data_IF_923351093715
#
_entry.id   IF_923351093715
#
_cell.length_a   1.000
_cell.length_b   1.000
_cell.length_c   1.000
_cell.angle_alpha   90.00
_cell.angle_beta   90.00
_cell.angle_gamma   90.00
#
_symmetry.space_group_name_H-M   'P 1'
#
loop_
_entity.id
_entity.type
_entity.pdbx_description
1 polymer ?
#
# COMPACT_ATOMS: atom_id res chain seq x y z
N UNK A 1 -51.28 16.99 4.13
CA UNK A 1 -50.20 16.04 5.29
C UNK A 1 -48.72 15.92 4.47
N UNK A 2 -49.30 15.13 3.65
CA UNK A 2 -47.59 14.91 2.88
C UNK A 2 -46.24 15.62 2.60
N UNK A 3 -46.83 16.99 2.11
CA UNK A 3 -45.02 18.09 2.87
C UNK A 3 -44.48 18.27 3.79
N UNK A 4 -45.37 18.29 4.22
CA UNK A 4 -44.93 18.35 6.18
C UNK A 4 -43.91 16.94 6.62
N UNK A 5 -44.18 15.64 5.96
CA UNK A 5 -43.55 14.38 6.33
C UNK A 5 -42.18 14.63 5.53
N UNK A 6 -42.06 15.18 4.12
CA UNK A 6 -41.17 15.14 2.93
C UNK A 6 -39.85 16.27 4.10
N UNK A 7 -40.74 17.29 4.04
CA UNK A 7 -39.85 18.29 4.98
C UNK A 7 -39.10 17.63 6.20
N UNK A 8 -40.05 17.06 7.27
CA UNK A 8 -39.19 16.18 8.55
C UNK A 8 -38.03 15.27 7.60
N UNK A 9 -38.32 14.30 6.70
CA UNK A 9 -37.14 13.72 6.00
C UNK A 9 -36.27 14.48 5.71
N UNK A 10 -36.23 15.72 4.89
CA UNK A 10 -35.28 16.75 4.31
C UNK A 10 -34.11 17.05 5.97
N UNK A 11 -35.17 17.35 7.16
CA UNK A 11 -34.71 17.88 8.29
C UNK A 11 -33.52 16.74 8.99
N UNK A 12 -33.93 15.48 8.84
CA UNK A 12 -33.38 14.33 8.85
C UNK A 12 -32.20 14.23 8.38
N UNK A 13 -32.21 14.18 7.12
CA UNK A 13 -31.03 13.83 5.88
C UNK A 13 -29.96 15.39 6.61
N UNK A 14 -30.22 16.24 6.73
CA UNK A 14 -29.49 17.25 7.08
C UNK A 14 -28.80 16.91 8.41
N UNK A 15 -29.43 16.33 9.52
CA UNK A 15 -29.10 15.97 10.80
C UNK A 15 -27.82 14.78 10.85
N UNK A 16 -28.18 13.99 10.04
CA UNK A 16 -27.41 13.19 9.43
C UNK A 16 -25.96 13.63 8.63
N UNK A 17 -25.93 14.36 7.88
CA UNK A 17 -25.31 14.84 7.03
C UNK A 17 -24.15 15.67 7.62
N UNK A 18 -24.52 16.82 9.22
CA UNK A 18 -24.01 17.21 10.33
C UNK A 18 -23.07 16.48 10.91
N UNK A 19 -23.87 15.18 11.36
CA UNK A 19 -22.87 14.39 12.21
C UNK A 19 -21.85 13.40 11.44
N UNK A 20 -22.23 13.14 10.30
CA UNK A 20 -21.11 12.33 9.73
C UNK A 20 -19.85 13.52 9.47
N UNK A 21 -19.95 14.69 8.94
CA UNK A 21 -19.36 15.87 9.16
C UNK A 21 -18.14 16.10 10.46
N UNK A 22 -18.90 16.10 11.46
CA UNK A 22 -18.66 16.04 12.48
C UNK A 22 -17.80 15.30 13.32
N UNK A 23 -18.10 13.47 12.87
CA UNK A 23 -17.44 12.80 13.09
C UNK A 23 -16.02 12.53 12.04
N UNK A 24 -15.91 12.92 10.77
CA UNK A 24 -15.26 12.89 9.70
C UNK A 24 -13.82 13.94 10.39
N UNK A 25 -14.28 15.24 11.05
CA UNK A 25 -13.51 16.54 11.67
C UNK A 25 -12.74 15.77 13.21
N UNK A 26 -13.34 14.80 13.49
CA UNK A 26 -12.89 14.39 14.71
C UNK A 26 -11.80 13.20 14.49
N UNK A 27 -12.18 12.49 13.62
CA UNK A 27 -11.00 11.34 12.87
C UNK A 27 -10.11 12.13 12.70
N UNK A 28 -10.06 12.92 11.96
CA UNK A 28 -8.93 13.45 11.26
C UNK A 28 -7.89 14.49 12.10
N UNK A 29 -8.67 14.36 13.61
CA UNK A 29 -7.73 15.66 14.33
C UNK A 29 -7.70 14.35 15.54
N UNK A 30 -7.69 13.22 14.91
CA UNK A 30 -7.18 12.09 16.16
C UNK A 30 -5.46 12.21 16.04
N UNK A 31 -4.64 12.53 16.77
CA UNK A 31 -3.65 12.68 16.29
C UNK A 31 -2.87 10.94 16.52
N UNK A 32 -3.11 9.65 15.91
CA UNK A 32 -2.33 8.60 16.06
C UNK A 32 -1.36 8.28 15.21
N UNK A 33 -0.45 8.35 16.39
CA UNK A 33 1.42 8.25 16.09
C UNK A 33 1.10 6.74 15.00
N UNK A 34 1.25 6.87 13.86
CA UNK A 34 1.27 5.84 13.33
C UNK A 34 2.70 4.72 13.80
N UNK A 35 2.24 3.42 13.81
CA UNK A 35 3.01 2.19 14.32
C UNK A 35 4.56 2.49 14.15
N UNK A 36 4.91 2.61 12.54
CA UNK A 36 6.13 3.04 12.74
C UNK A 36 6.85 3.61 13.60
N UNK A 37 6.16 5.15 13.85
CA UNK A 37 6.66 6.38 14.29
C UNK A 37 6.64 6.19 16.30
N UNK A 38 6.28 5.28 16.72
CA UNK A 38 5.97 4.20 17.98
C UNK A 38 7.09 3.73 18.02
N UNK A 39 7.40 2.57 16.89
CA UNK A 39 8.45 1.56 16.46
C UNK A 39 10.08 2.19 16.47
N UNK A 40 9.83 3.56 15.82
CA UNK A 40 11.06 4.42 16.30
C UNK A 40 11.62 4.77 17.31
N UNK A 41 10.85 5.50 18.32
CA UNK A 41 10.77 5.70 19.81
C UNK A 41 10.98 5.05 20.44
N UNK A 42 10.61 3.33 20.47
CA UNK A 42 11.06 2.18 21.15
C UNK A 42 12.71 1.52 20.70
N UNK A 43 12.46 1.97 19.70
CA UNK A 43 13.96 1.53 19.20
C UNK A 43 14.82 2.17 19.04
N UNK A 44 15.01 3.44 19.43
CA UNK A 44 15.49 4.83 20.51
C UNK A 44 15.73 4.58 21.58
N UNK A 45 14.82 4.05 22.00
CA UNK A 45 14.95 4.51 23.36
C UNK A 45 15.82 2.92 24.24
N UNK A 46 15.43 1.76 23.37
CA UNK A 46 16.10 0.64 23.61
C UNK A 46 17.90 0.83 23.53
N UNK A 47 18.06 1.50 22.03
CA UNK A 47 19.46 1.98 21.76
C UNK A 47 20.28 2.84 23.28
N UNK A 48 19.38 4.05 23.40
CA UNK A 48 19.96 4.98 24.45
C UNK A 48 20.05 4.39 25.88
N UNK A 49 19.39 3.26 26.05
CA UNK A 49 18.92 2.75 27.37
C UNK A 49 20.25 1.41 27.47
N UNK A 50 21.10 0.82 26.65
CA UNK A 50 22.30 -0.04 26.66
C UNK A 50 23.56 0.36 26.02
N UNK A 51 24.01 0.42 27.54
CA UNK A 51 25.65 0.86 27.04
C UNK A 51 26.46 0.27 26.21
N UNK A 52 26.01 -1.21 25.97
CA UNK A 52 26.71 -2.29 24.99
C UNK A 52 25.93 -1.42 23.26
N UNK A 53 25.07 -1.60 23.73
CA UNK A 53 24.97 -1.05 22.56
C UNK A 53 25.58 0.56 21.61
N UNK A 54 25.19 1.36 22.60
CA UNK A 54 26.25 2.85 22.77
C UNK A 54 27.15 2.31 22.27
N UNK A 55 28.14 1.58 23.03
CA UNK A 55 29.27 1.27 22.33
C UNK A 55 30.25 0.76 21.30
N UNK A 56 28.36 0.33 20.65
CA UNK A 56 29.21 -0.38 19.07
C UNK A 56 28.65 0.73 17.65
N UNK A 57 28.83 1.38 18.32
CA UNK A 57 28.43 2.69 17.41
C UNK A 57 27.29 2.27 16.12
N UNK A 58 26.36 1.65 17.11
CA UNK A 58 25.33 1.50 15.97
C UNK A 58 24.37 3.16 16.08
N UNK A 59 25.31 3.86 15.52
CA UNK A 59 24.00 4.98 15.39
C UNK A 59 22.91 4.16 14.74
N UNK A 60 22.19 4.85 15.24
CA UNK A 60 20.58 4.50 14.60
C UNK A 60 20.47 5.11 13.86
N UNK A 61 21.10 4.09 11.96
CA UNK A 61 20.96 4.58 10.68
C UNK A 61 19.41 5.27 10.81
N UNK A 62 19.63 6.35 10.12
CA UNK A 62 18.04 6.84 9.76
C UNK A 62 17.19 5.81 8.95
N UNK A 63 17.95 4.98 7.95
CA UNK A 63 17.40 3.95 7.33
C UNK A 63 16.66 2.51 8.24
N UNK A 64 16.59 2.27 8.96
CA UNK A 64 15.71 1.26 9.76
C UNK A 64 14.33 1.78 9.68
N UNK A 65 13.76 3.08 9.55
CA UNK A 65 12.72 3.54 9.63
C UNK A 65 12.60 4.93 8.70
N UNK A 66 12.80 4.48 7.66
CA UNK A 66 12.80 5.71 6.71
C UNK A 66 11.40 6.80 7.31
N UNK A 67 11.25 8.08 7.19
CA UNK A 67 10.22 8.19 6.84
C UNK A 67 9.59 7.30 5.61
N UNK A 68 8.12 6.96 5.90
CA UNK A 68 7.12 6.44 5.33
C UNK A 68 6.78 7.79 4.09
N UNK A 69 7.38 7.85 2.60
CA UNK A 69 7.09 7.96 1.17
C UNK A 69 5.53 6.98 0.96
N UNK A 70 4.97 7.18 1.91
CA UNK A 70 3.63 6.38 1.90
C UNK A 70 3.02 6.01 0.96
N UNK A 71 3.56 6.07 -0.50
CA UNK A 71 2.63 6.01 -1.94
C UNK A 71 3.78 5.13 -2.48
N UNK A 72 5.46 5.00 -2.34
CA UNK A 72 6.29 4.64 -3.30
C UNK A 72 6.86 3.18 -2.72
N UNK A 73 6.88 2.82 -1.50
CA UNK A 73 7.86 1.15 -1.23
C UNK A 73 7.44 -0.05 -1.43
N UNK A 74 6.28 0.26 -0.93
CA UNK A 74 5.74 -2.04 -1.08
C UNK A 74 5.86 -2.33 -2.77
N UNK A 75 5.19 -1.61 -3.64
CA UNK A 75 4.93 -1.64 -5.03
C UNK A 75 6.03 -2.06 -5.86
N UNK A 76 6.84 -0.93 -5.64
CA UNK A 76 8.35 -0.84 -6.27
C UNK A 76 9.10 -2.17 -5.62
N UNK A 77 8.70 -2.69 -4.60
CA UNK A 77 9.61 -3.46 -3.85
C UNK A 77 9.24 -5.26 -4.51
N UNK A 78 7.79 -4.80 -4.59
CA UNK A 78 7.08 -6.23 -5.30
C UNK A 78 7.42 -6.62 -6.96
N UNK A 79 7.20 -5.35 -7.44
CA UNK A 79 7.58 -5.22 -8.87
C UNK A 79 9.61 -5.92 -9.09
N UNK A 80 9.88 -4.95 -8.63
CA UNK A 80 11.60 -5.36 -8.22
C UNK A 80 12.01 -6.70 -7.66
N UNK A 81 11.31 -7.65 -7.29
CA UNK A 81 11.31 -8.89 -6.99
C UNK A 81 10.65 -9.83 -7.90
N UNK A 82 9.50 -9.51 -8.27
CA UNK A 82 8.98 -9.82 -9.21
C UNK A 82 10.16 -10.36 -10.94
N UNK A 83 10.52 -8.98 -11.07
CA UNK A 83 11.46 -8.68 -12.52
C UNK A 83 12.68 -9.73 -12.10
N UNK A 84 13.52 -9.25 -10.66
CA UNK A 84 14.46 -10.03 -10.44
C UNK A 84 14.52 -11.50 -10.29
N UNK A 85 13.23 -12.27 -10.12
CA UNK A 85 12.95 -13.48 -10.00
C UNK A 85 12.48 -13.98 -11.54
N UNK A 86 11.93 -13.04 -12.08
CA UNK A 86 12.13 -13.89 -13.93
C UNK A 86 13.77 -13.44 -13.93
N UNK A 87 14.69 -12.70 -13.86
CA UNK A 87 16.13 -12.78 -14.32
C UNK A 87 16.72 -13.50 -13.90
N UNK A 88 16.32 -14.36 -12.64
CA UNK A 88 17.25 -15.66 -11.88
C UNK A 88 16.83 -16.93 -12.67
N UNK A 89 15.58 -16.69 -13.18
CA UNK A 89 14.61 -18.14 -13.73
C UNK A 89 13.99 -17.72 -15.06
N UNK A 90 14.16 -17.49 -16.27
CA UNK A 90 13.53 -16.90 -17.27
C UNK A 90 12.59 -17.70 -17.83
N UNK A 91 13.04 -18.92 -17.16
CA UNK A 91 12.33 -20.04 -18.06
C UNK A 91 10.56 -20.47 -17.53
N UNK A 92 10.73 -19.80 -16.24
CA UNK A 92 9.44 -19.59 -15.22
C UNK A 92 8.87 -18.24 -15.11
N UNK A 93 8.98 -17.33 -16.42
CA UNK A 93 8.41 -15.87 -16.67
C UNK A 93 7.15 -16.38 -16.41
N UNK A 94 6.26 -17.25 -16.77
CA UNK A 94 4.80 -17.02 -17.03
C UNK A 94 4.07 -17.53 -15.52
N UNK A 95 5.14 -18.27 -14.57
CA UNK A 95 4.76 -18.38 -13.49
C UNK A 95 4.83 -17.03 -12.71
N UNK A 96 5.95 -16.24 -12.64
CA UNK A 96 5.82 -15.02 -11.74
C UNK A 96 5.03 -13.87 -12.29
N UNK A 97 4.40 -14.02 -13.63
CA UNK A 97 3.61 -13.40 -14.09
C UNK A 97 2.12 -13.32 -13.38
N UNK A 98 2.11 -14.54 -13.33
CA UNK A 98 0.74 -14.86 -12.44
C UNK A 98 1.23 -14.89 -10.93
N UNK A 99 2.25 -15.02 -10.75
CA UNK A 99 2.32 -14.45 -8.60
C UNK A 99 1.91 -13.24 -8.57
N UNK A 100 2.62 -12.65 -9.13
CA UNK A 100 2.31 -11.13 -9.56
C UNK A 100 0.67 -10.64 -9.42
N UNK A 101 0.19 -11.10 -10.92
CA UNK A 101 -1.22 -11.00 -10.45
C UNK A 101 -2.32 -11.09 -9.85
N UNK A 102 -2.07 -12.40 -9.35
CA UNK A 102 -2.34 -12.94 -8.06
C UNK A 102 -2.59 -12.05 -6.63
N UNK A 103 -2.00 -11.05 -6.24
CA UNK A 103 -1.76 -9.72 -5.77
C UNK A 103 -3.45 -9.05 -6.23
N UNK A 104 -3.69 -9.38 -7.28
CA UNK A 104 -4.84 -7.84 -7.44
C UNK A 104 -6.11 -8.84 -7.22
N UNK A 105 -7.15 -8.34 -6.42
CA UNK A 105 -8.56 -9.23 -6.50
C UNK A 105 -9.86 -8.82 -7.56
N UNK A 106 -9.17 -7.66 -8.04
CA UNK A 106 -10.39 -7.11 -9.08
C UNK A 106 -9.93 -7.77 -10.57
N UNK A 107 -8.91 -8.62 -11.05
CA UNK A 107 -8.61 -8.69 -11.96
C UNK A 107 -9.32 -10.83 -11.91
N UNK A 108 -10.04 -10.78 -13.00
CA UNK A 108 -10.42 -11.68 -12.99
C UNK A 108 -9.55 -12.76 -13.83
N UNK A 109 -9.87 -14.25 -13.68
CA UNK A 109 -8.87 -15.36 -13.98
C UNK A 109 -8.51 -15.30 -15.75
N UNK A 110 -9.73 -15.17 -16.36
CA UNK A 110 -9.32 -14.47 -18.03
C UNK A 110 -9.00 -13.29 -17.97
N UNK A 111 -9.16 -12.35 -17.34
CA UNK A 111 -7.85 -11.02 -17.78
C UNK A 111 -6.61 -11.23 -17.22
N UNK A 112 -6.50 -12.19 -16.04
CA UNK A 112 -5.43 -12.22 -15.99
C UNK A 112 -4.17 -13.78 -16.95
N UNK A 113 -5.24 -14.24 -17.76
CA UNK A 113 -4.75 -15.07 -18.74
C UNK A 113 -4.57 -14.40 -20.01
N UNK A 114 -5.54 -13.65 -20.11
CA UNK A 114 -5.25 -12.16 -21.53
C UNK A 114 -3.74 -11.28 -20.78
N UNK A 115 -3.77 -10.85 -20.53
CA UNK A 115 -2.69 -10.24 -19.51
C UNK A 115 -1.30 -10.95 -19.05
N UNK A 116 -1.35 -12.05 -19.07
CA UNK A 116 -0.16 -13.09 -19.17
C UNK A 116 0.07 -13.45 -20.61
N UNK A 117 -0.79 -13.61 -21.93
CA UNK A 117 -0.40 -13.75 -22.83
C UNK A 117 0.05 -12.29 -24.03
N UNK A 118 -0.03 -11.54 -23.55
CA UNK A 118 1.03 -10.43 -23.81
C UNK A 118 1.78 -9.59 -23.08
N UNK A 119 2.36 -10.21 -21.95
CA UNK A 119 3.40 -10.20 -21.14
C UNK A 119 4.36 -11.03 -21.13
N UNK A 120 4.00 -12.52 -22.04
CA UNK A 120 5.55 -13.35 -21.79
C UNK A 120 6.30 -13.36 -22.73
N UNK A 121 6.30 -12.65 -24.02
CA UNK A 121 7.28 -12.34 -24.40
C UNK A 121 7.88 -10.53 -24.55
N UNK A 122 7.80 -10.14 -23.74
CA UNK A 122 8.08 -8.62 -23.21
C UNK A 122 9.50 -8.78 -22.82
N UNK A 123 10.33 -8.16 -23.58
CA UNK A 123 11.85 -7.95 -22.71
C UNK A 123 11.64 -7.90 -21.46
N UNK A 124 12.45 -8.23 -20.70
CA UNK A 124 12.26 -7.44 -19.55
C UNK A 124 12.84 -6.19 -18.65
N UNK A 125 13.74 -5.20 -19.76
CA UNK A 125 14.05 -3.93 -19.24
C UNK A 125 12.22 -3.06 -19.77
N UNK A 126 11.53 -3.79 -20.52
CA UNK A 126 10.15 -2.65 -20.71
C UNK A 126 8.96 -3.73 -19.71
N UNK A 127 9.48 -4.71 -18.94
CA UNK A 127 8.14 -5.29 -18.44
C UNK A 127 8.41 -4.60 -17.05
N UNK A 128 9.32 -4.08 -16.38
CA UNK A 128 9.09 -3.32 -15.45
C UNK A 128 7.95 -2.02 -15.27
N UNK A 129 8.11 -1.26 -16.84
CA UNK A 129 7.05 -0.07 -16.58
C UNK A 129 5.68 -0.78 -16.93
N UNK A 130 5.36 -1.86 -17.85
CA UNK A 130 4.24 -2.66 -17.34
C UNK A 130 4.02 -3.09 -16.34
N UNK A 131 4.64 -3.41 -15.27
CA UNK A 131 3.88 -3.78 -14.05
C UNK A 131 3.75 -2.54 -13.40
N UNK A 132 4.71 -1.64 -13.54
CA UNK A 132 3.59 0.26 -13.08
C UNK A 132 2.57 0.20 -13.00
N UNK A 133 2.56 0.50 -14.94
CA UNK A 133 1.21 0.67 -15.52
C UNK A 133 0.25 -0.20 -14.64
N UNK A 134 0.36 -1.41 -14.39
CA UNK A 134 -0.88 -2.61 -14.29
C UNK A 134 -0.91 -2.29 -12.56
N UNK A 135 -0.13 -2.02 -11.72
CA UNK A 135 -0.08 -1.04 -10.62
C UNK A 135 -1.07 0.02 -10.32
N UNK A 136 -1.02 1.18 -11.27
CA UNK A 136 -1.49 2.21 -11.62
C UNK A 136 -3.23 1.81 -11.25
N UNK A 137 -3.07 0.88 -12.30
CA UNK A 137 -4.61 0.07 -13.04
C UNK A 137 -5.43 -0.16 -12.33
N UNK A 138 -4.79 -1.18 -11.72
CA UNK A 138 -5.63 -1.98 -10.39
C UNK A 138 -5.57 -1.55 -9.00
N UNK A 139 -6.14 -1.62 -8.05
CA UNK A 139 -6.14 -1.89 -6.65
C UNK A 139 -5.58 -2.97 -6.36
N UNK A 140 -4.24 -2.72 -5.37
CA UNK A 140 -3.99 -4.17 -4.57
C UNK A 140 -4.68 -4.03 -3.20
N UNK A 141 -5.08 -5.34 -2.90
CA UNK A 141 -5.22 -5.59 -1.36
C UNK A 141 -4.08 -5.32 -0.17
N UNK A 142 -4.13 -4.39 0.28
CA UNK A 142 -3.62 -4.44 1.50
C UNK A 142 -4.32 -5.41 2.83
#
# INVERSE_FOLDING_TARGET
>A
MEKNNIDKFFSLIHAIERKNNELDRFLKNLDIKPRSSLLKEIHKAIINQNEFLRSMDIQPKNDICQEDSEDKTFFDDIIDLTISNIEKNPAKKVFYLRKFLDKFEDISENDKNAIIQSLKNVELENLKSDFESLAKIFEIKL
#
